data_IF_080955820325
#
_entry.id   IF_080955820325
#
_cell.length_a   1.000
_cell.length_b   1.000
_cell.length_c   1.000
_cell.angle_alpha   90.00
_cell.angle_beta   90.00
_cell.angle_gamma   90.00
#
_symmetry.space_group_name_H-M   'P 1'
#
loop_
_entity.id
_entity.type
_entity.pdbx_description
1 polymer ?
#
# COMPACT_ATOMS: atom_id res chain seq x y z
N UNK A 1 -2.84 -22.45 4.40
CA UNK A 1 -3.50 -20.92 4.32
C UNK A 1 -2.53 -19.96 5.27
N UNK A 2 -1.61 -19.04 5.19
CA UNK A 2 -0.95 -18.22 6.04
C UNK A 2 -1.16 -16.54 5.62
N UNK A 3 -2.00 -15.68 6.55
CA UNK A 3 -1.96 -14.30 6.48
C UNK A 3 -1.33 -13.57 6.17
N UNK A 4 -1.35 -12.75 5.78
CA UNK A 4 -0.09 -11.71 4.88
C UNK A 4 -0.52 -10.50 4.96
N UNK A 5 0.21 -9.58 5.44
CA UNK A 5 0.84 -7.94 5.26
C UNK A 5 1.44 -7.65 4.13
N UNK A 6 1.73 -6.97 3.62
CA UNK A 6 2.08 -6.48 2.50
C UNK A 6 2.68 -4.45 2.86
N UNK A 7 3.55 -3.95 3.42
CA UNK A 7 4.00 -2.65 3.26
C UNK A 7 4.79 -2.16 2.66
N UNK A 8 4.23 -1.52 1.91
CA UNK A 8 4.99 -0.50 0.94
C UNK A 8 5.47 1.10 1.24
N UNK A 9 6.54 1.53 1.70
CA UNK A 9 7.23 2.46 2.07
C UNK A 9 7.55 3.03 1.13
N UNK A 10 7.01 4.41 1.40
CA UNK A 10 7.27 5.17 0.15
C UNK A 10 8.03 6.50 1.31
N UNK A 11 9.02 7.06 0.54
CA UNK A 11 10.02 8.17 1.03
C UNK A 11 9.53 9.50 -0.03
N UNK A 12 9.13 10.35 0.52
CA UNK A 12 8.53 11.50 0.22
C UNK A 12 9.82 13.03 0.54
N UNK A 13 9.79 14.02 -0.48
CA UNK A 13 10.34 14.98 0.09
C UNK A 13 9.38 15.84 1.52
N UNK A 14 10.17 16.70 1.69
CA UNK A 14 9.53 16.84 3.41
C UNK A 14 8.41 17.90 2.76
N UNK A 15 7.11 18.14 3.23
CA UNK A 15 5.97 18.50 3.45
C UNK A 15 5.13 18.49 2.12
N UNK A 16 5.32 17.59 1.52
CA UNK A 16 4.69 17.01 -0.12
C UNK A 16 4.00 15.67 0.43
N UNK A 17 3.78 15.04 1.34
CA UNK A 17 3.03 13.81 1.83
C UNK A 17 1.14 13.68 1.62
N UNK A 18 0.90 15.54 1.66
CA UNK A 18 -0.75 15.30 1.97
C UNK A 18 -0.94 15.28 0.01
N UNK A 19 -0.26 15.67 -0.75
CA UNK A 19 -0.84 15.77 -1.97
C UNK A 19 -0.40 14.55 -2.47
N UNK A 20 0.60 13.05 -1.91
CA UNK A 20 0.21 12.07 -2.21
C UNK A 20 -0.66 11.14 -1.63
N UNK A 21 -1.30 11.62 -0.16
CA UNK A 21 -2.34 10.80 0.04
C UNK A 21 -3.57 11.15 -0.59
N UNK A 22 -3.89 12.12 -1.49
CA UNK A 22 -5.03 12.17 -2.34
C UNK A 22 -5.23 11.10 -2.93
N UNK A 23 -3.44 11.04 -3.64
CA UNK A 23 -3.85 9.63 -4.54
C UNK A 23 -4.42 8.15 -4.10
N UNK A 24 -4.60 8.21 -2.69
CA UNK A 24 -4.70 7.08 -1.76
C UNK A 24 -6.40 7.05 -1.32
N UNK A 25 -7.41 8.07 -1.78
CA UNK A 25 -8.36 8.99 -0.81
C UNK A 25 -9.72 7.59 -1.61
N UNK A 26 -9.31 7.49 -2.94
CA UNK A 26 -10.68 6.43 -3.78
C UNK A 26 -9.87 5.14 -3.99
N UNK A 27 -10.11 4.51 -3.11
CA UNK A 27 -9.75 2.48 -3.24
C UNK A 27 -9.72 2.49 -5.02
N UNK A 28 -8.35 2.19 -5.76
CA UNK A 28 -8.29 2.43 -6.62
C UNK A 28 -9.33 1.13 -7.69
N UNK A 29 -8.99 -0.36 -7.42
CA UNK A 29 -9.55 -1.52 -7.45
C UNK A 29 -8.83 -2.78 -6.34
N UNK A 30 -8.05 -2.53 -5.77
CA UNK A 30 -7.33 -3.73 -4.76
C UNK A 30 -8.28 -4.11 -3.73
N UNK A 31 -9.27 -3.65 -3.57
CA UNK A 31 -10.22 -3.64 -2.29
C UNK A 31 -11.08 -4.99 -3.19
N UNK A 32 -11.35 -5.02 -4.85
CA UNK A 32 -12.24 -6.32 -5.09
C UNK A 32 -11.28 -7.19 -5.56
N UNK A 33 -10.23 -7.22 -5.13
CA UNK A 33 -9.36 -8.65 -5.41
C UNK A 33 -9.73 -9.82 -4.02
N UNK A 34 -9.81 -11.00 -4.78
CA UNK A 34 -10.05 -11.97 -3.46
C UNK A 34 -9.07 -12.28 -2.65
N UNK A 35 -9.68 -12.27 -1.27
CA UNK A 35 -8.53 -12.63 -0.15
C UNK A 35 -8.14 -10.96 0.10
N UNK A 36 -8.78 -10.11 0.01
CA UNK A 36 -8.56 -8.90 0.18
C UNK A 36 -8.72 -8.68 1.84
N UNK A 37 -7.92 -8.25 2.71
CA UNK A 37 -9.00 -8.05 3.94
C UNK A 37 -9.12 -6.52 4.08
N UNK A 38 -7.85 -6.07 3.99
CA UNK A 38 -7.54 -4.22 4.36
C UNK A 38 -6.45 -3.42 3.56
N UNK A 39 -6.71 -2.32 3.27
CA UNK A 39 -5.41 -1.27 3.24
C UNK A 39 -5.90 -0.16 4.04
N UNK A 40 -4.29 0.21 4.74
CA UNK A 40 -4.43 1.01 5.31
C UNK A 40 -3.31 1.87 4.94
N UNK A 41 -3.45 3.48 5.00
CA UNK A 41 -2.48 4.28 4.31
C UNK A 41 -1.69 4.53 5.98
N UNK A 42 -0.55 4.88 6.08
CA UNK A 42 -0.06 5.07 7.52
C UNK A 42 0.78 6.26 7.08
N UNK A 43 0.76 7.65 7.80
CA UNK A 43 1.57 8.60 7.95
C UNK A 43 2.55 8.72 9.04
N UNK A 44 4.04 8.51 8.92
CA UNK A 44 4.73 8.68 9.79
C UNK A 44 5.02 10.36 10.44
N UNK A 45 4.75 9.87 11.54
CA UNK A 45 4.95 11.24 12.29
C UNK A 45 6.09 12.07 12.98
N UNK A 46 6.67 12.75 12.94
CA UNK A 46 7.83 13.12 13.79
C UNK A 46 9.07 12.60 12.66
N UNK A 47 8.90 12.96 11.45
CA UNK A 47 10.42 12.65 10.36
C UNK A 47 10.53 14.03 10.05
N UNK A 48 12.02 13.95 10.39
CA UNK A 48 12.85 15.48 10.18
C UNK A 48 12.85 15.66 8.67
N UNK A 49 13.60 14.75 8.16
CA UNK A 49 14.17 14.83 6.68
C UNK A 49 13.28 14.78 5.44
N UNK A 50 12.53 13.69 5.80
CA UNK A 50 11.65 13.09 4.78
C UNK A 50 10.24 13.23 4.96
N UNK A 51 9.04 12.99 4.51
CA UNK A 51 7.61 12.63 4.50
C UNK A 51 7.76 11.38 4.29
N UNK A 52 7.28 10.25 4.82
CA UNK A 52 7.06 8.97 5.11
C UNK A 52 5.41 8.52 5.13
N UNK A 53 5.51 7.53 4.10
CA UNK A 53 3.76 7.05 4.11
C UNK A 53 3.98 5.50 4.09
N UNK A 54 3.54 4.71 4.52
CA UNK A 54 3.24 3.36 4.53
C UNK A 54 2.08 2.79 3.72
N UNK A 55 1.77 2.22 2.76
CA UNK A 55 0.60 1.80 2.32
C UNK A 55 0.61 -0.25 2.49
N UNK A 56 -0.13 -0.23 3.61
CA UNK A 56 -0.36 -1.58 4.13
C UNK A 56 -1.26 -2.26 3.26
N UNK A 57 -1.32 -3.74 2.72
CA UNK A 57 -2.34 -4.20 2.33
C UNK A 57 -2.29 -5.43 3.24
N UNK A 58 -3.27 -6.02 3.89
CA UNK A 58 -3.37 -7.32 4.51
C UNK A 58 -4.59 -8.35 3.77
N UNK A 59 -3.92 -9.81 3.22
CA UNK A 59 -4.71 -10.68 2.51
C UNK A 59 -4.70 -12.01 3.58
N UNK A 60 -5.65 -12.60 3.75
CA UNK A 60 -6.09 -13.92 3.92
C UNK A 60 -4.63 -15.19 3.55
N UNK A 61 -4.16 -14.93 2.39
CA UNK A 61 -3.60 -15.76 1.79
C UNK A 61 -2.39 -15.21 0.91
N UNK A 62 -1.48 -15.44 1.37
CA UNK A 62 -0.20 -15.08 0.28
C UNK A 62 -0.06 -15.13 -1.22
N UNK A 63 -0.87 -16.43 -1.74
CA UNK A 63 -0.92 -16.55 -3.17
C UNK A 63 -1.74 -15.67 -3.50
N UNK A 64 -3.15 -15.03 -3.05
CA UNK A 64 -3.83 -13.77 -3.31
C UNK A 64 -3.46 -12.37 -3.31
N UNK A 65 -2.08 -12.20 -2.48
CA UNK A 65 -1.01 -11.14 -2.61
C UNK A 65 -0.34 -11.44 -4.52
N UNK A 66 0.27 -12.31 -4.32
CA UNK A 66 0.97 -12.66 -5.47
C UNK A 66 0.19 -12.53 -6.96
N UNK A 67 -1.09 -12.81 -6.79
CA UNK A 67 -1.96 -12.60 -8.28
C UNK A 67 -1.74 -11.31 -8.28
N UNK A 68 -2.29 -10.56 -7.62
CA UNK A 68 -2.67 -9.16 -7.47
C UNK A 68 -1.38 -8.47 -7.81
N UNK A 69 -0.26 -8.60 -7.54
CA UNK A 69 1.05 -8.31 -7.69
C UNK A 69 1.21 -8.44 -9.30
N UNK A 70 0.99 -10.06 -9.65
CA UNK A 70 1.24 -9.95 -10.76
C UNK A 70 0.66 -9.22 -11.72
N UNK A 71 -0.65 -9.07 -11.85
CA UNK A 71 -2.10 -8.28 -12.31
C UNK A 71 -1.35 -6.71 -12.46
N UNK A 72 -1.10 -6.26 -11.13
CA UNK A 72 -0.14 -4.96 -11.24
C UNK A 72 0.77 -4.86 -12.18
N UNK A 73 2.08 -5.97 -12.08
CA UNK A 73 2.90 -6.13 -12.83
C UNK A 73 2.60 -6.47 -14.57
N UNK A 74 1.42 -6.80 -14.44
CA UNK A 74 1.10 -6.77 -16.12
C UNK A 74 0.28 -5.62 -16.28
N UNK A 75 -0.38 -5.30 -15.79
CA UNK A 75 -1.00 -3.80 -16.40
C UNK A 75 0.20 -2.47 -16.46
N UNK A 76 1.38 -2.74 -15.90
CA UNK A 76 2.30 -1.60 -16.03
C UNK A 76 3.18 -2.43 -17.05
N UNK A 77 3.13 -3.18 -17.45
CA UNK A 77 3.77 -3.67 -19.09
C UNK A 77 2.98 -3.42 -20.01
N UNK A 78 1.57 -3.83 -19.87
CA UNK A 78 0.63 -3.16 -21.49
C UNK A 78 0.14 -1.60 -21.29
N UNK A 79 -0.17 -1.28 -20.08
CA UNK A 79 -0.06 0.58 -19.76
C UNK A 79 1.29 1.46 -20.45
N UNK A 80 1.17 1.52 -21.71
CA UNK A 80 2.18 2.69 -22.01
C UNK A 80 2.33 3.25 -20.67
N UNK A 81 3.62 3.62 -20.56
CA UNK A 81 4.54 4.77 -20.44
C UNK A 81 3.48 5.67 -20.12
N UNK A 82 3.34 6.24 -18.80
CA UNK A 82 2.67 7.23 -17.95
C UNK A 82 3.92 7.16 -16.75
N UNK A 83 4.99 6.86 -16.61
CA UNK A 83 5.63 8.41 -16.16
C UNK A 83 5.57 9.30 -17.34
N UNK A 84 4.59 9.89 -16.94
CA UNK A 84 4.85 11.11 -16.72
C UNK A 84 5.85 11.84 -15.61
N UNK A 85 7.00 11.52 -15.69
CA UNK A 85 8.16 12.43 -15.80
C UNK A 85 7.37 13.92 -15.99
N UNK A 86 6.69 14.36 -14.94
CA UNK A 86 6.41 15.50 -14.60
C UNK A 86 7.71 15.39 -13.33
N UNK A 87 8.32 16.76 -13.89
CA UNK A 87 9.99 16.67 -13.39
C UNK A 87 9.45 17.55 -12.10
N UNK A 88 8.85 17.34 -11.41
CA UNK A 88 8.14 16.91 -9.44
C UNK A 88 7.52 15.94 -9.61
N UNK A 89 8.53 14.51 -9.22
CA UNK A 89 7.68 14.09 -8.52
C UNK A 89 8.03 13.65 -6.97
N UNK A 90 7.39 14.23 -6.10
CA UNK A 90 8.18 14.27 -4.88
C UNK A 90 8.43 13.34 -3.88
N UNK A 91 8.89 11.79 -4.58
CA UNK A 91 9.14 10.72 -4.31
C UNK A 91 10.39 10.13 -4.27
N UNK A 92 11.05 10.47 -3.26
CA UNK A 92 12.52 9.74 -3.51
C UNK A 92 12.38 8.75 -3.75
N UNK A 93 12.27 7.56 -2.90
CA UNK A 93 11.93 6.27 -2.58
C UNK A 93 10.91 5.10 -2.50
N UNK A 94 10.80 4.23 -2.53
CA UNK A 94 10.01 3.28 -2.53
C UNK A 94 10.42 1.82 -1.90
N UNK A 95 9.92 1.19 -1.23
CA UNK A 95 10.52 -0.41 -0.93
C UNK A 95 8.94 -1.01 -0.19
N UNK A 96 8.89 -2.25 -0.80
CA UNK A 96 8.07 -2.96 -0.38
C UNK A 96 8.63 -4.17 0.42
N UNK A 97 8.13 -4.27 1.69
CA UNK A 97 8.36 -5.05 2.80
C UNK A 97 6.80 -6.20 2.96
N UNK A 98 6.88 -7.85 3.22
CA UNK A 98 5.91 -8.76 3.61
C UNK A 98 6.55 -9.10 4.56
N UNK A 99 5.24 -9.38 5.21
CA UNK A 99 5.10 -10.05 6.89
C UNK A 99 4.29 -11.38 6.77
N UNK A 100 4.50 -12.48 7.32
CA UNK A 100 3.35 -13.17 7.70
C UNK A 100 2.76 -12.79 9.13
N UNK A 101 1.34 -12.59 9.05
CA UNK A 101 0.69 -12.41 10.17
C UNK A 101 0.37 -13.52 11.55
N UNK A 102 1.60 -13.29 12.17
CA UNK A 102 1.48 -14.55 13.18
C UNK A 102 0.52 -14.50 14.17
N UNK A 103 -0.04 -13.28 14.42
CA UNK A 103 -0.92 -13.32 15.53
C UNK A 103 -1.91 -11.66 15.16
N UNK A 104 -3.04 -12.25 15.60
CA UNK A 104 -4.24 -11.00 15.67
C UNK A 104 -5.37 -10.74 16.32
N UNK A 105 -6.12 -9.75 16.92
CA UNK A 105 -6.54 -9.68 17.96
C UNK A 105 -8.24 -9.06 17.30
N UNK A 106 -9.29 -8.97 16.87
CA UNK A 106 -10.31 -8.36 16.93
C UNK A 106 -10.85 -7.88 17.87
N UNK A 107 -11.85 -6.51 17.77
CA UNK A 107 -12.64 -5.94 18.45
C UNK A 107 -13.52 -7.38 19.36
N UNK A 108 -13.89 -7.34 20.37
CA UNK A 108 -14.97 -8.43 21.01
C UNK A 108 -16.40 -8.10 20.06
N UNK A 109 -16.75 -8.98 20.01
CA UNK A 109 -18.12 -8.88 19.38
C UNK A 109 -19.44 -8.17 20.44
N UNK A 110 -19.10 -6.68 20.04
CA UNK A 110 -20.56 -6.23 20.54
C UNK A 110 -21.65 -6.84 20.12
N UNK A 111 -22.23 -7.61 21.02
CA UNK A 111 -23.59 -8.19 21.18
C UNK A 111 -24.69 -6.77 20.70
N UNK A 112 -25.63 -6.61 19.70
CA UNK A 112 -26.01 -5.67 19.61
C UNK A 112 -27.86 -5.72 19.87
#
# INVERSE_FOLDING_TARGET
MKMMTAVNTIRIEKGQVDDILVRFKTAKSVHTFEGFILMEVLKKENSSEYDELKICTTWEDRTFFDKWLESRESQKAHGKKSEQKSEENPIISSELTTFEVAIQHKPAKQEV
#
